data_IF_349067939889
#
_entry.id   IF_349067939889
#
_cell.length_a   1.000
_cell.length_b   1.000
_cell.length_c   1.000
_cell.angle_alpha   90.00
_cell.angle_beta   90.00
_cell.angle_gamma   90.00
#
_symmetry.space_group_name_H-M   'P 1'
#
loop_
_entity.id
_entity.type
_entity.pdbx_description
1 polymer ?
#
# COMPACT_ATOMS: atom_id res chain seq x y z
N UNK A 1 -21.54 -2.80 3.00
CA UNK A 1 -20.01 -4.13 3.08
C UNK A 1 -18.77 -3.41 3.67
N UNK A 2 -18.24 -4.27 3.96
CA UNK A 2 -16.61 -4.71 4.88
C UNK A 2 -15.22 -4.03 4.17
N UNK A 3 -14.91 -3.45 4.24
CA UNK A 3 -13.63 -3.98 3.29
C UNK A 3 -12.32 -4.54 4.18
N UNK A 4 -12.10 -5.36 3.74
CA UNK A 4 -11.01 -6.43 4.03
C UNK A 4 -9.46 -6.57 3.51
N UNK A 5 -9.52 -5.85 2.48
CA UNK A 5 -8.11 -5.98 2.14
C UNK A 5 -7.98 -4.68 0.95
N UNK A 6 -6.75 -3.93 0.80
CA UNK A 6 -6.74 -2.61 0.21
C UNK A 6 -5.31 -2.79 -0.78
N UNK A 7 -5.04 -3.52 -1.84
CA UNK A 7 -3.56 -3.32 -2.88
C UNK A 7 -3.34 -2.26 -2.76
N UNK A 8 -3.56 -1.12 -2.60
CA UNK A 8 -3.05 0.44 -2.82
C UNK A 8 -2.64 0.72 -3.88
N UNK A 9 -2.17 1.93 -4.35
CA UNK A 9 -1.78 2.84 -5.45
C UNK A 9 -0.73 1.97 -6.13
N UNK A 10 -1.16 1.61 -7.54
CA UNK A 10 -0.10 1.24 -8.58
C UNK A 10 1.22 2.49 -8.15
N UNK A 11 2.50 1.95 -7.98
CA UNK A 11 3.76 2.89 -8.35
C UNK A 11 4.43 2.81 -8.93
N UNK A 12 4.13 2.15 -10.26
CA UNK A 12 4.48 2.23 -11.61
C UNK A 12 5.25 0.80 -11.80
N UNK A 13 5.05 0.04 -10.81
CA UNK A 13 6.02 -1.38 -11.13
C UNK A 13 4.96 -2.20 -10.28
N UNK A 14 4.01 -2.03 -9.81
CA UNK A 14 3.33 -2.90 -9.39
C UNK A 14 2.35 -1.88 -8.02
N UNK A 15 1.33 -2.49 -7.78
CA UNK A 15 0.56 -2.22 -6.90
C UNK A 15 1.38 -2.45 -4.77
N UNK A 16 1.63 -1.36 -4.13
CA UNK A 16 2.23 -0.95 -2.66
C UNK A 16 1.98 -2.36 -2.53
N UNK A 17 0.44 -2.81 -2.09
CA UNK A 17 0.51 -3.70 -1.17
C UNK A 17 0.51 -4.86 -2.01
N UNK A 18 1.08 -5.44 -2.49
CA UNK A 18 1.87 -6.40 -3.02
C UNK A 18 3.58 -6.53 -3.86
N UNK A 19 4.50 -6.49 -2.65
CA UNK A 19 5.45 -6.13 -2.96
C UNK A 19 5.92 -7.43 -3.19
N UNK A 20 5.30 -8.30 -3.22
CA UNK A 20 5.97 -9.78 -3.89
C UNK A 20 6.20 -10.50 -4.65
N UNK A 21 4.99 -9.66 -5.55
CA UNK A 21 4.58 -9.74 -6.53
C UNK A 21 6.14 -8.64 -7.54
N UNK A 22 6.60 -9.32 -8.39
CA UNK A 22 8.01 -9.29 -9.01
C UNK A 22 7.85 -9.98 -10.39
N UNK A 23 8.98 -8.93 -11.28
CA UNK A 23 9.07 -9.65 -12.63
C UNK A 23 9.45 -11.11 -12.79
N UNK A 24 8.77 -11.86 -13.70
CA UNK A 24 8.63 -13.54 -13.61
C UNK A 24 8.17 -13.99 -15.21
N UNK A 25 8.96 -15.09 -15.20
CA UNK A 25 8.93 -15.76 -16.94
C UNK A 25 7.64 -16.55 -17.39
N UNK A 26 6.66 -16.05 -16.31
CA UNK A 26 5.57 -16.75 -16.45
C UNK A 26 4.32 -15.64 -17.55
N UNK A 27 4.55 -14.64 -16.76
CA UNK A 27 3.81 -13.72 -17.06
C UNK A 27 4.10 -12.32 -16.88
N UNK A 28 4.11 -11.27 -17.94
CA UNK A 28 4.25 -10.06 -17.51
C UNK A 28 2.79 -9.48 -16.87
N UNK A 29 2.84 -8.18 -16.33
CA UNK A 29 1.87 -7.53 -16.10
C UNK A 29 1.64 -5.84 -16.13
N UNK A 30 0.59 -5.32 -16.29
CA UNK A 30 0.92 -3.66 -16.22
C UNK A 30 -0.62 -3.05 -15.76
N UNK A 31 -0.21 -2.06 -15.26
CA UNK A 31 -2.08 -0.88 -14.89
C UNK A 31 -1.93 -0.41 -16.22
N UNK A 32 -3.12 -0.18 -16.73
CA UNK A 32 -3.30 0.86 -17.31
C UNK A 32 -4.11 2.49 -16.88
N UNK A 33 -3.79 3.29 -17.01
CA UNK A 33 -4.06 4.24 -16.07
C UNK A 33 -4.23 5.63 -17.01
N UNK A 34 -5.28 5.94 -17.77
CA UNK A 34 -5.93 7.05 -18.44
C UNK A 34 -6.91 8.18 -18.15
N UNK A 35 -7.29 8.99 -19.01
CA UNK A 35 -8.29 9.68 -19.03
C UNK A 35 -9.40 8.69 -18.90
N UNK A 36 -9.66 7.86 -19.93
CA UNK A 36 -10.48 6.97 -20.32
C UNK A 36 -10.96 5.58 -19.91
N UNK A 37 -9.50 5.03 -19.40
CA UNK A 37 -9.76 3.56 -18.59
C UNK A 37 -8.36 3.55 -17.64
N UNK A 38 -9.07 2.65 -17.02
CA UNK A 38 -7.90 2.04 -15.38
C UNK A 38 -8.51 0.56 -15.05
N UNK A 39 -7.31 0.29 -15.55
CA UNK A 39 -7.51 -1.72 -15.38
C UNK A 39 -6.10 -2.25 -15.09
N UNK A 40 -6.04 -3.62 -14.54
CA UNK A 40 -4.73 -4.11 -14.24
C UNK A 40 -5.00 -5.07 -15.51
N UNK A 41 -3.67 -5.52 -15.92
CA UNK A 41 -4.16 -6.85 -17.00
C UNK A 41 -2.68 -7.44 -17.16
N UNK A 42 -2.37 -8.83 -17.41
CA UNK A 42 -1.38 -9.22 -17.65
C UNK A 42 -1.57 -10.22 -18.80
N UNK A 43 -0.27 -10.47 -19.61
CA UNK A 43 -0.15 -11.51 -20.61
C UNK A 43 1.13 -12.24 -20.19
N UNK A 44 0.94 -13.61 -20.71
CA UNK A 44 1.59 -15.02 -20.73
C UNK A 44 2.81 -14.44 -21.02
N UNK A 45 3.90 -14.85 -20.54
CA UNK A 45 5.22 -14.84 -21.71
C UNK A 45 5.83 -16.17 -22.38
N UNK A 46 5.32 -17.69 -21.64
CA UNK A 46 5.13 -18.40 -21.74
C UNK A 46 3.03 -19.08 -22.15
N UNK A 47 3.06 -19.49 -23.81
CA UNK A 47 1.46 -19.77 -24.25
C UNK A 47 0.99 -21.16 -23.31
N UNK A 48 2.00 -21.53 -23.70
CA UNK A 48 1.74 -23.01 -22.44
C UNK A 48 1.07 -22.92 -21.00
N UNK A 49 1.55 -22.01 -20.43
CA UNK A 49 1.42 -22.14 -19.06
C UNK A 49 -0.24 -21.53 -18.69
N UNK A 50 -0.94 -22.47 -18.42
CA UNK A 50 -2.09 -21.99 -18.45
C UNK A 50 -2.56 -21.29 -16.54
N UNK A 51 -2.86 -20.26 -16.37
CA UNK A 51 -3.47 -19.49 -15.19
C UNK A 51 -4.49 -18.43 -14.99
N UNK A 52 -4.63 -18.93 -13.52
CA UNK A 52 -6.37 -18.28 -13.99
C UNK A 52 -6.11 -17.02 -12.41
N UNK A 53 -6.53 -15.98 -12.20
CA UNK A 53 -7.02 -15.15 -10.72
C UNK A 53 -8.49 -15.79 -10.54
N UNK A 54 -8.47 -15.83 -9.26
CA UNK A 54 -10.06 -15.91 -8.43
C UNK A 54 -10.32 -15.22 -7.35
N UNK A 55 -10.77 -14.75 -7.02
CA UNK A 55 -11.69 -14.25 -5.62
C UNK A 55 -12.07 -15.61 -4.50
N UNK A 56 -11.16 -16.04 -3.41
CA UNK A 56 -12.19 -16.99 -2.77
C UNK A 56 -12.88 -16.46 -1.99
N UNK A 57 -14.02 -17.09 -1.11
CA UNK A 57 -14.89 -16.98 0.16
C UNK A 57 -14.57 -15.87 1.10
N UNK A 58 -13.55 -15.90 1.63
CA UNK A 58 -12.93 -15.18 1.95
C UNK A 58 -11.92 -13.58 2.11
N UNK A 59 -12.78 -13.18 0.66
CA UNK A 59 -12.47 -12.26 -0.27
C UNK A 59 -10.90 -11.95 -0.39
N UNK A 60 -9.83 -12.98 -0.38
CA UNK A 60 -8.82 -13.04 -0.54
C UNK A 60 -8.79 -13.18 -2.40
N UNK A 61 -8.13 -12.48 -3.28
CA UNK A 61 -7.23 -12.31 -4.83
C UNK A 61 -6.57 -13.88 -4.74
N UNK A 62 -6.37 -14.77 -5.48
CA UNK A 62 -5.34 -15.83 -5.47
C UNK A 62 -4.99 -16.03 -7.31
N UNK A 63 -3.86 -16.27 -6.90
CA UNK A 63 -3.37 -16.84 -8.48
C UNK A 63 -3.38 -18.50 -8.17
N UNK A 64 -3.47 -19.65 -9.68
CA UNK A 64 -3.04 -20.46 -9.55
C UNK A 64 -3.00 -20.62 -10.65
N UNK A 65 -1.98 -21.66 -10.81
CA UNK A 65 -1.03 -22.09 -12.39
C UNK A 65 -1.47 -23.52 -12.44
N UNK A 66 -1.56 -23.90 -13.64
CA UNK A 66 -2.31 -25.48 -13.83
C UNK A 66 -0.85 -26.11 -13.68
N UNK A 67 -0.84 -27.53 -13.32
CA UNK A 67 0.54 -27.96 -13.04
C UNK A 67 0.01 -29.73 -14.33
N UNK A 68 0.54 -29.69 -14.95
CA UNK A 68 0.47 -31.09 -15.84
C UNK A 68 0.82 -32.11 -15.16
N UNK A 69 1.83 -32.16 -14.51
CA UNK A 69 2.38 -33.16 -13.89
C UNK A 69 1.64 -33.72 -12.33
N UNK A 70 0.77 -32.84 -11.84
CA UNK A 70 -0.04 -33.05 -10.42
C UNK A 70 -1.41 -32.89 -11.36
N UNK A 71 -1.68 -32.60 -12.72
CA UNK A 71 -3.33 -32.56 -13.07
C UNK A 71 -4.07 -31.88 -12.15
N UNK A 72 -3.48 -30.34 -11.72
CA UNK A 72 -4.44 -29.91 -10.40
C UNK A 72 -3.63 -28.61 -10.36
N UNK A 73 -4.64 -27.38 -10.02
CA UNK A 73 -4.59 -26.13 -9.59
C UNK A 73 -3.36 -25.76 -8.52
N UNK A 74 -2.28 -25.58 -8.93
CA UNK A 74 -1.10 -24.91 -7.93
C UNK A 74 -1.21 -23.71 -7.71
N UNK A 75 -1.48 -23.28 -5.99
CA UNK A 75 -1.51 -22.36 -5.62
C UNK A 75 0.09 -21.53 -5.87
N UNK A 76 -0.59 -20.31 -6.75
CA UNK A 76 0.86 -19.18 -7.16
C UNK A 76 1.55 -18.23 -5.85
N UNK A 77 0.33 -17.41 -6.08
CA UNK A 77 0.43 -16.46 -5.22
C UNK A 77 -0.95 -15.79 -4.36
N UNK A 78 -1.34 -14.80 -3.25
CA UNK A 78 -2.49 -14.44 -2.47
C UNK A 78 -1.35 -12.62 -2.74
N UNK A 79 -2.61 -12.26 -2.73
CA UNK A 79 -3.13 -10.70 -2.35
C UNK A 79 -2.78 -9.99 -1.09
N UNK A 80 -3.70 -11.06 -0.14
CA UNK A 80 -3.27 -11.28 1.10
C UNK A 80 -2.46 -11.80 1.38
N UNK A 81 -1.43 -11.82 2.42
CA UNK A 81 -0.09 -12.43 2.54
C UNK A 81 -0.25 -12.89 4.17
N UNK A 82 0.24 -12.22 4.56
CA UNK A 82 -0.11 -11.98 6.11
C UNK A 82 -1.14 -11.19 6.75
N UNK A 83 -0.96 -11.18 8.34
CA UNK A 83 -1.99 -10.31 8.88
C UNK A 83 -1.90 -8.88 8.83
N UNK A 84 -1.26 -8.18 8.41
CA UNK A 84 -0.84 -6.99 8.17
C UNK A 84 -1.29 -6.21 6.93
N UNK A 85 -1.71 -7.51 6.13
CA UNK A 85 -2.70 -6.96 5.03
C UNK A 85 -4.14 -6.66 5.32
N UNK A 86 -5.11 -7.15 6.59
CA UNK A 86 -6.21 -6.93 6.90
C UNK A 86 -6.34 -5.31 7.51
N UNK A 87 -7.08 -5.26 6.40
CA UNK A 87 -7.58 -2.93 5.93
C UNK A 87 -8.15 -2.57 7.84
N UNK A 88 -6.64 -1.40 7.62
CA UNK A 88 -7.23 -0.87 9.27
C UNK A 88 -6.54 -1.43 10.75
N UNK A 89 -5.78 -2.58 10.78
CA UNK A 89 -5.51 -3.07 11.79
C UNK A 89 -4.83 -2.59 12.45
N UNK A 90 -3.99 -1.48 12.25
CA UNK A 90 -3.49 -0.77 13.64
C UNK A 90 -3.65 0.66 13.31
N UNK A 91 -4.78 0.66 13.05
CA UNK A 91 -5.53 2.18 12.84
C UNK A 91 -4.78 3.23 12.13
N UNK A 92 -5.27 4.64 12.60
CA UNK A 92 -4.94 5.62 11.70
C UNK A 92 -3.03 5.87 12.10
N UNK A 93 -2.04 6.27 11.41
CA UNK A 93 -1.15 6.96 12.13
C UNK A 93 -0.47 5.66 12.43
N UNK A 94 -0.79 4.50 12.75
CA UNK A 94 -0.53 3.15 12.92
C UNK A 94 0.48 2.10 11.80
N UNK A 95 1.64 1.79 12.00
CA UNK A 95 2.10 0.80 10.61
C UNK A 95 2.11 -0.88 11.62
N UNK A 96 2.46 -1.59 10.18
CA UNK A 96 1.71 -2.85 10.54
C UNK A 96 3.77 -3.43 10.09
N UNK A 97 4.13 -4.69 11.36
CA UNK A 97 5.59 -5.13 10.80
C UNK A 97 5.26 -6.55 11.20
N UNK A 98 4.94 -7.49 10.63
CA UNK A 98 4.83 -8.98 11.28
C UNK A 98 5.77 -9.25 11.92
N UNK A 99 7.44 -8.79 11.52
CA UNK A 99 8.50 -9.39 11.87
C UNK A 99 8.48 -8.82 13.09
N UNK A 100 7.45 -7.80 13.83
CA UNK A 100 7.48 -7.25 15.26
C UNK A 100 6.69 -8.00 16.59
N UNK A 101 6.89 -7.61 17.14
CA UNK A 101 5.91 -8.31 18.79
C UNK A 101 5.81 -6.97 19.86
N UNK A 102 4.72 -6.09 19.87
CA UNK A 102 3.24 -6.29 19.22
C UNK A 102 3.46 -5.66 17.69
N UNK A 103 2.49 -6.25 16.70
CA UNK A 103 3.38 -5.88 14.92
C UNK A 103 2.50 -4.60 14.43
N UNK A 104 1.69 -3.90 15.15
CA UNK A 104 1.63 -2.37 15.30
C UNK A 104 2.31 -1.71 15.96
N UNK A 105 2.85 -0.86 15.46
CA UNK A 105 3.58 0.29 15.98
C UNK A 105 3.06 1.85 15.74
N UNK A 106 3.45 3.10 16.88
CA UNK A 106 2.92 4.37 15.97
C UNK A 106 4.06 4.91 15.01
N UNK A 107 3.55 5.58 14.08
CA UNK A 107 4.78 6.22 13.41
C UNK A 107 5.45 7.00 14.22
N UNK A 108 7.15 7.14 13.90
CA UNK A 108 7.62 8.08 14.42
C UNK A 108 6.79 10.15 14.51
N UNK A 109 6.52 10.06 15.97
CA UNK A 109 6.15 11.24 15.93
C UNK A 109 4.66 11.28 16.76
N UNK A 110 4.38 10.06 16.60
CA UNK A 110 3.01 9.73 17.03
C UNK A 110 2.95 8.69 18.47
N UNK A 111 1.86 8.57 18.96
CA UNK A 111 1.84 7.82 20.24
C UNK A 111 0.25 7.55 20.12
N UNK A 112 -0.04 6.41 20.97
CA UNK A 112 -1.35 5.36 21.06
C UNK A 112 -2.32 6.80 21.51
N UNK A 113 -3.33 6.72 20.97
CA UNK A 113 -4.39 7.26 21.34
C UNK A 113 -5.21 6.57 22.40
N UNK A 114 -5.24 5.31 22.77
CA UNK A 114 -5.62 5.32 24.02
C UNK A 114 -4.30 4.03 24.73
N UNK A 115 -3.29 4.59 25.71
CA UNK A 115 -2.70 3.49 26.19
C UNK A 115 -2.82 2.71 26.54
N UNK A 116 -4.09 2.16 26.90
CA UNK A 116 -4.82 1.10 27.89
C UNK A 116 -5.57 0.12 26.94
N UNK A 117 -5.71 0.36 25.75
CA UNK A 117 -6.48 0.03 25.00
C UNK A 117 -5.24 -0.63 23.77
N UNK A 118 -4.15 0.39 23.58
CA UNK A 118 -2.97 -0.23 22.71
C UNK A 118 -1.84 -1.41 23.40
N UNK A 119 -1.89 -0.80 25.09
CA UNK A 119 -1.62 -2.86 26.02
C UNK A 119 -1.84 -4.09 25.39
N UNK A 120 -3.25 -3.75 25.37
CA UNK A 120 -3.95 -4.63 25.26
C UNK A 120 -4.32 -5.44 23.99
N UNK A 121 -3.68 -4.76 22.96
CA UNK A 121 -3.68 -5.31 21.26
C UNK A 121 -4.85 -4.90 20.73
N UNK A 122 -5.65 -3.74 21.68
CA UNK A 122 -6.63 -3.27 20.77
C UNK A 122 -5.94 -2.12 20.06
N UNK A 123 -5.22 -1.63 18.94
CA UNK A 123 -4.99 -0.60 18.09
C UNK A 123 -5.87 -0.06 17.27
N UNK A 124 -7.29 -0.16 17.21
CA UNK A 124 -8.48 0.22 16.09
C UNK A 124 -8.26 1.52 16.15
N UNK A 125 -8.00 2.54 17.16
CA UNK A 125 -7.93 3.62 17.53
C UNK A 125 -7.01 4.68 17.09
N UNK A 126 -5.67 3.49 17.06
CA UNK A 126 -4.64 3.87 15.91
C UNK A 126 -3.98 4.66 16.72
N UNK A 127 -3.14 6.39 16.36
CA UNK A 127 -2.09 6.95 17.16
C UNK A 127 -2.43 8.35 16.65
N UNK A 128 -2.31 9.28 17.76
CA UNK A 128 -2.16 10.70 17.51
C UNK A 128 -0.90 11.35 17.55
N UNK A 129 -0.75 12.67 16.93
CA UNK A 129 0.65 13.34 17.01
C UNK A 129 1.00 13.48 18.55
N UNK A 130 2.05 13.38 18.60
CA UNK A 130 2.32 13.61 20.08
C UNK A 130 2.48 14.94 20.37
N UNK A 131 2.80 16.05 19.45
CA UNK A 131 2.87 17.36 19.52
C UNK A 131 1.89 17.79 18.54
N UNK A 132 1.06 18.81 19.44
CA UNK A 132 0.17 19.52 18.34
C UNK A 132 1.05 20.40 17.26
N UNK A 133 0.75 20.46 16.17
CA UNK A 133 1.35 20.76 15.26
C UNK A 133 1.21 22.43 15.08
N UNK A 134 1.86 23.35 15.18
CA UNK A 134 2.27 25.25 14.70
C UNK A 134 2.28 25.01 13.64
N UNK A 135 1.27 25.69 12.69
CA UNK A 135 1.54 26.13 11.50
C UNK A 135 2.56 27.52 11.49
N UNK A 136 2.78 27.80 10.57
CA UNK A 136 3.47 29.29 10.26
C UNK A 136 4.92 29.49 10.87
N UNK A 137 5.72 28.63 12.00
CA UNK A 137 6.85 29.08 12.25
C UNK A 137 7.73 28.08 11.06
N UNK A 138 8.34 28.55 9.92
CA UNK A 138 9.33 27.88 9.06
C UNK A 138 9.88 26.78 9.52
N UNK A 139 10.23 25.69 8.25
CA UNK A 139 10.60 24.52 8.55
C UNK A 139 9.98 23.61 9.77
N UNK A 140 8.63 22.81 9.06
CA UNK A 140 8.42 21.81 9.35
C UNK A 140 8.36 20.28 8.81
N UNK A 141 9.60 19.81 9.50
CA UNK A 141 10.35 18.40 8.76
C UNK A 141 9.35 17.60 8.66
N UNK A 142 8.79 16.90 6.88
CA UNK A 142 8.59 15.82 6.83
C UNK A 142 9.67 14.86 7.09
N UNK A 143 9.49 13.59 8.22
CA UNK A 143 9.95 12.41 8.19
C UNK A 143 9.34 11.81 7.28
N UNK A 144 10.83 11.28 6.78
CA UNK A 144 10.93 10.47 5.43
C UNK A 144 10.72 9.02 6.08
N UNK A 145 9.28 8.35 5.50
CA UNK A 145 9.45 6.94 6.35
C UNK A 145 9.48 5.79 4.87
N UNK A 146 10.53 5.22 5.15
CA UNK A 146 10.38 4.28 3.79
C UNK A 146 9.72 2.66 3.72
N UNK A 147 9.95 2.12 2.87
CA UNK A 147 9.72 0.72 2.79
C UNK A 147 8.15 0.36 3.33
N UNK A 148 7.06 1.44 2.91
CA UNK A 148 5.84 1.53 3.86
C UNK A 148 5.04 1.29 2.52
N UNK A 149 3.86 0.38 2.54
CA UNK A 149 2.80 0.54 1.52
C UNK A 149 1.68 1.88 1.65
N UNK A 150 1.69 2.80 0.81
CA UNK A 150 1.42 3.67 0.51
C UNK A 150 -0.25 3.53 1.51
N UNK A 151 -0.45 4.83 2.68
CA UNK A 151 -1.83 5.00 2.84
C UNK A 151 -3.00 5.02 2.51
N UNK A 152 -4.35 4.35 2.56
CA UNK A 152 -5.67 4.95 2.26
C UNK A 152 -5.91 6.20 1.20
N UNK A 153 -5.55 6.13 -0.54
CA UNK A 153 -5.68 7.57 -0.95
C UNK A 153 -6.58 7.76 -1.33
N UNK A 154 -8.46 7.53 -0.95
CA UNK A 154 -9.73 8.08 -1.03
C UNK A 154 -9.31 9.89 -0.44
N UNK A 155 -8.94 10.33 0.17
CA UNK A 155 -8.59 11.68 0.62
C UNK A 155 -7.23 12.11 -0.12
N UNK A 156 -6.60 11.62 -0.86
CA UNK A 156 -5.50 12.10 -1.68
C UNK A 156 -5.45 12.99 -3.25
N UNK A 157 -4.94 13.75 -3.21
CA UNK A 157 -4.45 14.09 -4.38
C UNK A 157 -3.26 13.66 -5.42
N UNK A 158 -3.32 13.82 -6.72
CA UNK A 158 -2.16 13.69 -7.28
C UNK A 158 -1.82 14.84 -8.86
N UNK A 159 -0.39 14.87 -9.20
CA UNK A 159 -0.32 15.66 -10.51
C UNK A 159 0.98 14.76 -10.97
N UNK A 160 0.69 13.80 -11.94
CA UNK A 160 1.91 13.03 -12.61
C UNK A 160 2.83 14.15 -13.34
N UNK A 161 2.63 15.62 -12.98
CA UNK A 161 3.88 16.10 -13.52
C UNK A 161 4.72 16.92 -12.56
N UNK A 162 4.49 16.64 -11.69
CA UNK A 162 4.93 17.49 -10.09
C UNK A 162 6.55 16.57 -9.86
N UNK A 163 7.33 17.10 -9.92
CA UNK A 163 8.30 16.79 -8.89
C UNK A 163 8.33 16.25 -7.02
N UNK A 164 8.78 15.31 -6.40
CA UNK A 164 8.90 15.04 -4.98
C UNK A 164 8.99 16.61 -4.16
N UNK A 165 10.09 17.55 -5.01
CA UNK A 165 10.17 18.87 -4.28
C UNK A 165 9.21 19.28 -4.59
N UNK A 166 8.81 19.68 -5.24
CA UNK A 166 7.15 20.52 -5.82
C UNK A 166 6.02 19.87 -5.24
N UNK A 167 5.72 19.40 -4.77
CA UNK A 167 5.22 18.37 -4.34
C UNK A 167 5.01 18.28 -2.55
N UNK A 168 6.39 18.01 -2.00
CA UNK A 168 6.95 18.71 -0.67
C UNK A 168 6.39 20.45 -0.37
N UNK A 169 6.62 21.29 -1.24
CA UNK A 169 6.29 22.87 -1.24
C UNK A 169 4.72 22.73 -1.28
N UNK A 170 4.34 21.79 -2.27
CA UNK A 170 2.55 22.42 -2.40
C UNK A 170 2.09 21.76 -1.13
N UNK A 171 2.34 20.42 -0.59
CA UNK A 171 1.98 19.98 0.75
C UNK A 171 2.34 21.34 1.71
N UNK A 172 3.20 21.30 2.29
CA UNK A 172 3.91 22.65 2.95
C UNK A 172 2.47 23.95 3.10
N UNK A 173 1.98 24.34 1.61
CA UNK A 173 1.04 25.64 1.52
C UNK A 173 -0.44 25.06 1.86
N UNK A 174 -0.64 23.60 2.06
CA UNK A 174 -1.75 23.32 2.44
C UNK A 174 -2.43 23.18 3.64
N UNK A 175 -2.99 23.11 4.92
CA UNK A 175 -2.64 23.15 6.00
C UNK A 175 -3.79 22.00 6.31
N UNK A 176 -4.37 21.02 5.06
CA UNK A 176 -4.85 19.70 5.29
C UNK A 176 -3.91 18.63 4.84
N UNK A 177 -3.24 19.04 4.41
CA UNK A 177 -1.62 18.17 3.91
C UNK A 177 -1.02 17.63 4.92
N UNK A 178 -1.06 16.09 5.31
CA UNK A 178 -0.40 15.64 6.33
C UNK A 178 0.77 14.73 5.76
N UNK A 179 1.01 14.00 4.30
CA UNK A 179 2.12 13.54 3.92
C UNK A 179 1.77 13.64 1.99
N UNK A 180 3.32 13.24 1.74
CA UNK A 180 3.13 13.13 0.16
C UNK A 180 4.16 12.07 0.01
N UNK A 181 4.38 11.64 -1.46
CA UNK A 181 5.10 11.01 -2.16
C UNK A 181 5.35 10.13 -3.05
N UNK A 182 6.18 10.23 -3.66
CA UNK A 182 6.14 9.84 -5.51
C UNK A 182 4.75 9.07 -5.75
N UNK A 183 4.41 9.31 -6.82
CA UNK A 183 3.32 8.48 -7.33
C UNK A 183 3.79 7.59 -8.05
N UNK A 184 4.74 7.75 -9.18
CA UNK A 184 5.28 6.41 -10.10
C UNK A 184 6.70 6.53 -9.28
N UNK A 185 7.69 5.46 -9.04
CA UNK A 185 8.84 5.45 -8.45
C UNK A 185 10.13 4.91 -9.28
N UNK A 186 9.41 4.76 -10.99
CA UNK A 186 10.41 4.60 -11.98
C UNK A 186 11.25 5.72 -12.58
N UNK A 187 12.27 5.50 -12.77
CA UNK A 187 13.71 6.73 -13.98
C UNK A 187 13.58 8.14 -12.90
N UNK A 188 13.72 7.98 -11.47
CA UNK A 188 13.96 8.95 -10.26
C UNK A 188 12.77 9.31 -9.59
N UNK A 189 11.29 9.38 -9.96
CA UNK A 189 10.38 9.10 -9.17
C UNK A 189 9.37 10.57 -9.59
N UNK A 190 8.55 10.57 -10.00
CA UNK A 190 7.22 11.65 -10.71
C UNK A 190 5.95 11.95 -10.17
N UNK A 191 5.63 12.72 -10.11
CA UNK A 191 3.74 12.89 -9.76
C UNK A 191 3.47 12.77 -8.38
#
# INVERSE_FOLDING_TARGET
SVDIFRAGPWNGLRFTGMPHLKPNPIYRYEFVFTEEEAYYTYKLENPSVITRMQLNPNGALQRYTWVDSLQSWNFYLSAMMDSCDLYTLCGSYGSCNINESPACRCLKGFVPKSPEAWVAGDWSQGCVRRVKMSWGKGEGDFLKISKLKLPDTRTSWYDKSMDLNECKRVCLRNCSCSAYSHFDIRDGGKG
#
